data_IF_761096117788
#
_entry.id   IF_761096117788
#
_cell.length_a   1.000
_cell.length_b   1.000
_cell.length_c   1.000
_cell.angle_alpha   90.00
_cell.angle_beta   90.00
_cell.angle_gamma   90.00
#
_symmetry.space_group_name_H-M   'P 1'
#
loop_
_entity.id
_entity.type
_entity.pdbx_description
1 polymer ?
#
# COMPACT_ATOMS: atom_id res chain seq x y z
N UNK A 1 8.83 6.67 -20.86
CA UNK A 1 7.11 6.03 -21.07
C UNK A 1 6.34 6.93 -19.76
N UNK A 2 5.29 7.23 -20.62
CA UNK A 2 3.83 8.16 -19.89
C UNK A 2 3.01 7.04 -19.55
N UNK A 3 2.02 7.41 -18.46
CA UNK A 3 1.13 6.34 -17.76
C UNK A 3 0.81 5.53 -18.23
N UNK A 4 0.21 6.31 -19.63
CA UNK A 4 -1.13 6.66 -20.93
C UNK A 4 -0.53 5.36 -21.35
N UNK A 5 0.74 5.57 -22.07
CA UNK A 5 1.58 4.79 -22.81
C UNK A 5 2.10 3.16 -21.75
N UNK A 6 2.17 3.25 -20.56
CA UNK A 6 2.10 2.06 -19.59
C UNK A 6 0.18 1.45 -19.99
N UNK A 7 -0.58 1.82 -19.76
CA UNK A 7 -1.67 1.14 -19.72
C UNK A 7 -2.42 0.99 -20.79
N UNK A 8 -1.58 1.70 -21.80
CA UNK A 8 -1.67 0.86 -23.28
C UNK A 8 -0.89 -0.56 -23.77
N UNK A 9 -0.07 -0.30 -23.08
CA UNK A 9 0.70 -1.65 -22.89
C UNK A 9 0.64 -2.49 -22.27
N UNK A 10 0.05 -2.85 -20.92
CA UNK A 10 -0.20 -3.69 -20.15
C UNK A 10 -1.55 -4.03 -20.18
N UNK A 11 -2.93 -3.72 -21.02
CA UNK A 11 -4.37 -3.88 -21.71
C UNK A 11 -5.36 -3.21 -20.90
N UNK A 12 -4.71 -2.61 -19.80
CA UNK A 12 -5.91 -1.69 -18.78
C UNK A 12 -7.50 -1.45 -19.80
N UNK A 13 -8.06 -1.88 -19.71
CA UNK A 13 -9.31 -1.72 -20.74
C UNK A 13 -10.19 -0.37 -20.27
N UNK A 14 -11.56 -0.13 -20.98
CA UNK A 14 -11.96 0.56 -21.37
C UNK A 14 -12.79 1.32 -19.44
N UNK A 15 -13.11 -0.02 -18.70
CA UNK A 15 -13.54 0.25 -17.76
C UNK A 15 -12.41 0.89 -16.71
N UNK A 16 -11.69 0.37 -16.57
CA UNK A 16 -10.47 0.84 -15.49
C UNK A 16 -9.77 2.41 -15.89
N UNK A 17 -10.28 3.29 -15.35
CA UNK A 17 -9.76 4.22 -14.81
C UNK A 17 -8.83 4.82 -13.92
N UNK A 18 -7.54 5.67 -13.91
CA UNK A 18 -6.60 6.40 -13.02
C UNK A 18 -7.64 7.91 -12.30
N UNK A 19 -7.52 8.05 -11.74
CA UNK A 19 -8.50 8.88 -11.22
C UNK A 19 -7.48 9.83 -10.51
N UNK A 20 -6.18 9.33 -9.42
CA UNK A 20 -5.33 10.72 -8.80
C UNK A 20 -4.55 9.33 -8.68
N UNK A 21 -2.81 10.02 -8.60
CA UNK A 21 -1.68 9.91 -8.36
C UNK A 21 -0.95 10.37 -7.02
N UNK A 22 0.08 9.79 -6.75
CA UNK A 22 1.09 10.54 -5.74
C UNK A 22 2.27 9.88 -5.99
N UNK A 23 3.32 10.93 -5.97
CA UNK A 23 4.63 10.75 -6.06
C UNK A 23 5.09 10.37 -4.58
N UNK A 24 5.69 9.11 -4.15
CA UNK A 24 6.30 9.02 -3.10
C UNK A 24 7.36 7.62 -3.04
N UNK A 25 8.10 7.97 -1.86
CA UNK A 25 9.31 6.80 -1.80
C UNK A 25 8.66 6.19 -0.33
N UNK A 26 8.17 4.78 -1.03
CA UNK A 26 7.07 4.03 -0.79
C UNK A 26 8.45 2.73 0.02
N UNK A 27 10.00 3.14 -0.23
CA UNK A 27 10.80 1.55 0.36
C UNK A 27 11.68 2.61 1.08
N UNK A 28 11.83 3.81 1.14
CA UNK A 28 12.59 4.72 1.41
C UNK A 28 14.22 4.36 1.29
N UNK A 29 14.31 4.35 -0.16
CA UNK A 29 15.53 4.29 -0.91
C UNK A 29 15.69 5.10 -1.76
N UNK A 30 15.55 6.41 -1.23
CA UNK A 30 15.11 7.57 -1.91
C UNK A 30 15.06 7.86 -3.60
N UNK A 31 14.46 6.74 -3.76
CA UNK A 31 13.92 7.02 -5.58
C UNK A 31 12.49 6.78 -5.16
N UNK A 32 11.92 7.81 -6.07
CA UNK A 32 9.75 7.66 -5.66
C UNK A 32 9.52 6.79 -6.45
N UNK A 33 8.47 6.19 -6.37
CA UNK A 33 7.46 5.41 -6.98
C UNK A 33 6.45 6.56 -7.66
N UNK A 34 5.30 5.63 -8.31
CA UNK A 34 4.64 6.70 -8.53
C UNK A 34 3.15 5.72 -8.16
N UNK A 35 2.39 5.81 -7.12
CA UNK A 35 1.19 5.39 -6.87
C UNK A 35 -0.08 6.10 -7.39
N UNK A 36 -0.69 5.42 -8.02
CA UNK A 36 -1.62 5.29 -9.42
C UNK A 36 -3.46 4.49 -8.67
N UNK A 37 -4.03 5.62 -8.63
CA UNK A 37 -5.70 5.23 -7.87
C UNK A 37 -6.24 5.06 -8.89
N UNK A 38 -7.30 3.32 -8.52
CA UNK A 38 -7.70 2.85 -9.90
C UNK A 38 -9.22 3.00 -8.95
N UNK A 39 -10.04 3.31 -10.09
CA UNK A 39 -11.44 3.06 -10.50
C UNK A 39 -11.91 2.34 -11.57
N UNK A 40 -12.78 1.07 -11.23
CA UNK A 40 -12.98 -0.29 -12.24
C UNK A 40 -14.74 0.09 -12.23
N UNK A 41 -15.38 0.47 -13.37
CA UNK A 41 -17.00 0.79 -13.56
C UNK A 41 -17.79 1.85 -12.92
N UNK A 42 -16.57 2.85 -12.67
CA UNK A 42 -16.84 3.84 -12.01
C UNK A 42 -16.90 3.49 -10.22
N UNK A 43 -16.87 2.55 -9.91
CA UNK A 43 -17.00 2.03 -8.33
C UNK A 43 -15.36 2.65 -8.12
N UNK A 44 -15.64 3.37 -6.97
CA UNK A 44 -14.36 4.19 -6.04
C UNK A 44 -13.62 3.16 -5.55
N UNK A 45 -12.28 3.41 -5.08
CA UNK A 45 -11.59 2.29 -4.43
C UNK A 45 -11.15 0.96 -5.22
N UNK A 46 -11.10 0.37 -6.17
CA UNK A 46 -11.26 -0.41 -6.31
C UNK A 46 -9.18 -1.23 -6.39
N UNK A 47 -8.10 0.10 -6.18
CA UNK A 47 -6.98 -0.84 -5.87
C UNK A 47 -6.04 0.41 -6.34
N UNK A 48 -4.97 0.21 -6.19
CA UNK A 48 -3.49 1.25 -6.97
C UNK A 48 -2.82 0.03 -7.85
N UNK A 49 -2.32 0.73 -8.69
CA UNK A 49 -0.91 0.23 -9.10
C UNK A 49 -0.06 1.22 -8.59
N UNK A 50 1.19 0.62 -8.19
CA UNK A 50 2.52 1.16 -8.33
C UNK A 50 3.18 1.16 -9.28
N UNK A 51 3.96 2.22 -9.60
CA UNK A 51 4.82 1.98 -10.66
C UNK A 51 6.31 2.99 -10.30
N UNK A 52 7.31 1.70 -10.51
CA UNK A 52 8.26 1.60 -9.98
C UNK A 52 9.44 1.48 -11.41
N UNK A 53 10.91 2.20 -11.10
CA UNK A 53 11.58 2.19 -11.93
C UNK A 53 12.69 1.03 -11.63
N UNK A 54 12.88 0.08 -12.37
CA UNK A 54 14.04 -1.24 -11.61
C UNK A 54 14.82 -1.74 -13.08
N UNK A 55 15.61 -1.90 -12.95
CA UNK A 55 16.57 -2.55 -14.18
C UNK A 55 16.44 -2.32 -15.60
N UNK A 56 16.34 -0.50 -15.27
CA UNK A 56 16.52 0.20 -16.95
C UNK A 56 15.07 0.04 -17.49
N UNK A 57 13.81 -0.18 -16.58
CA UNK A 57 12.60 -0.06 -17.23
C UNK A 57 11.78 0.16 -15.79
N UNK A 58 10.31 0.25 -16.68
CA UNK A 58 8.89 0.87 -15.44
C UNK A 58 8.57 -0.54 -15.51
N UNK A 59 8.40 -0.67 -13.92
CA UNK A 59 7.39 -2.23 -13.63
C UNK A 59 6.39 -1.60 -12.85
N UNK A 60 5.22 -1.99 -12.98
CA UNK A 60 4.24 -1.89 -12.33
C UNK A 60 3.78 -3.10 -11.01
N UNK A 61 3.12 -3.23 -10.09
CA UNK A 61 3.01 -3.55 -8.87
C UNK A 61 1.44 -3.14 -8.91
N UNK A 62 0.22 -4.28 -8.63
CA UNK A 62 -1.24 -4.04 -8.54
C UNK A 62 -1.11 -4.53 -7.25
N UNK A 63 -2.03 -3.58 -6.13
CA UNK A 63 -2.66 -3.50 -4.98
C UNK A 63 -4.10 -3.70 -5.41
N UNK A 64 -4.75 -4.39 -4.09
CA UNK A 64 -6.24 -4.13 -3.92
C UNK A 64 -6.35 -3.40 -3.02
N UNK A 65 -7.57 -2.81 -2.58
CA UNK A 65 -7.92 -1.94 -2.09
C UNK A 65 -7.73 -2.30 -0.53
N UNK A 66 -7.86 -3.40 -0.23
CA UNK A 66 -7.58 -3.99 1.27
C UNK A 66 -5.91 -4.14 1.39
N UNK A 67 -4.95 -3.84 0.23
CA UNK A 67 -3.52 -4.30 1.05
C UNK A 67 -2.80 -2.94 0.81
N UNK A 68 -3.50 -1.72 0.68
CA UNK A 68 -2.91 -0.50 0.96
C UNK A 68 -4.17 0.67 1.05
N UNK A 69 -4.14 0.94 2.59
CA UNK A 69 -5.12 1.73 2.93
C UNK A 69 -4.70 2.60 3.83
N UNK A 70 -5.28 3.78 3.74
CA UNK A 70 -4.78 5.44 4.40
C UNK A 70 -3.16 5.30 4.01
N UNK A 71 -2.64 5.33 2.81
CA UNK A 71 -0.76 5.53 2.63
C UNK A 71 -0.75 6.92 2.93
N UNK A 72 0.20 7.24 4.41
CA UNK A 72 1.24 8.22 4.49
C UNK A 72 2.39 8.69 4.04
N UNK A 73 2.02 9.66 4.16
CA UNK A 73 3.49 10.87 3.43
C UNK A 73 4.62 9.95 3.72
N UNK A 74 4.38 9.05 4.98
CA UNK A 74 6.01 8.70 5.11
C UNK A 74 6.34 7.38 4.51
N UNK A 75 5.11 6.85 3.52
CA UNK A 75 5.23 5.36 2.45
C UNK A 75 4.05 4.58 3.60
N UNK A 76 4.29 4.63 4.86
CA UNK A 76 3.37 3.92 5.55
C UNK A 76 2.20 3.79 5.26
N UNK A 77 1.03 2.43 5.77
CA UNK A 77 -0.13 2.26 5.11
C UNK A 77 -0.89 1.28 6.13
N UNK A 78 -2.12 0.89 6.35
CA UNK A 78 -2.69 -0.27 6.81
C UNK A 78 -2.63 -1.72 5.49
N UNK A 79 -3.25 -2.44 5.98
CA UNK A 79 -3.35 -3.16 5.23
C UNK A 79 -4.59 -4.54 6.12
N UNK A 80 -5.23 -5.24 5.31
CA UNK A 80 -6.36 -6.23 5.89
C UNK A 80 -6.39 -7.60 4.93
N UNK A 81 -5.68 -8.97 5.67
CA UNK A 81 -5.79 -9.86 4.92
C UNK A 81 -6.54 -10.28 5.95
N UNK A 82 -7.73 -10.39 5.82
CA UNK A 82 -8.98 -10.65 6.06
C UNK A 82 -9.03 -10.73 7.64
N UNK A 83 -10.02 -11.33 8.29
CA UNK A 83 -10.30 -11.66 9.91
C UNK A 83 -8.66 -12.26 10.39
N UNK A 84 -7.68 -12.61 9.75
CA UNK A 84 -6.77 -13.29 9.77
C UNK A 84 -5.04 -12.35 10.61
N UNK A 85 -5.13 -11.69 9.70
CA UNK A 85 -3.97 -10.64 9.92
C UNK A 85 -4.46 -9.08 9.08
N UNK A 86 -4.48 -8.49 9.88
CA UNK A 86 -4.78 -6.65 10.09
C UNK A 86 -3.03 -6.19 10.72
N UNK A 87 -3.19 -4.94 10.47
CA UNK A 87 -2.30 -4.05 10.51
C UNK A 87 -1.83 -2.81 9.67
N UNK A 88 -0.59 -2.32 10.27
CA UNK A 88 0.05 -1.43 8.99
C UNK A 88 1.28 -1.67 9.17
N UNK A 89 2.08 -1.16 7.70
CA UNK A 89 2.97 -1.45 7.17
C UNK A 89 4.12 -1.01 6.37
N UNK A 90 5.33 -0.53 5.93
CA UNK A 90 5.20 -0.16 5.08
C UNK A 90 5.87 -1.18 3.82
N UNK A 91 6.50 -0.57 2.17
CA UNK A 91 6.82 -1.90 1.21
C UNK A 91 8.18 -2.17 1.36
N UNK A 92 8.70 -3.22 1.01
CA UNK A 92 10.12 -3.32 0.68
C UNK A 92 10.05 -4.08 -0.75
N UNK A 93 10.71 -3.37 -1.38
CA UNK A 93 10.82 -4.39 -2.88
C UNK A 93 12.02 -5.13 -3.23
N UNK A 94 11.92 -6.34 -3.13
CA UNK A 94 12.89 -7.34 -3.91
C UNK A 94 12.69 -7.64 -5.36
N UNK A 95 13.87 -8.01 -6.54
CA UNK A 95 13.60 -8.36 -7.74
C UNK A 95 12.56 -9.03 -7.99
N UNK A 96 12.06 -8.24 -8.84
CA UNK A 96 10.36 -8.45 -9.51
C UNK A 96 8.99 -9.10 -8.64
N UNK A 97 9.69 -8.24 -7.69
CA UNK A 97 8.62 -8.65 -5.99
C UNK A 97 8.68 -7.34 -5.17
N UNK A 98 7.89 -7.29 -3.88
CA UNK A 98 7.66 -6.92 -3.02
C UNK A 98 7.13 -7.53 -2.23
N UNK A 99 7.26 -7.15 -0.84
CA UNK A 99 6.85 -7.64 0.83
C UNK A 99 6.55 -6.68 1.73
N UNK A 100 5.70 -7.02 2.60
CA UNK A 100 5.34 -5.92 3.29
C UNK A 100 6.59 -6.12 4.70
N UNK A 101 7.04 -4.71 4.64
CA UNK A 101 7.67 -4.94 6.60
C UNK A 101 6.52 -4.49 7.30
N UNK A 102 5.97 -5.20 8.04
CA UNK A 102 4.74 -5.02 9.22
C UNK A 102 5.56 -4.52 10.15
N UNK A 103 4.91 -3.23 10.45
CA UNK A 103 5.31 -2.31 11.38
C UNK A 103 4.60 -2.55 12.89
N UNK A 104 3.43 -3.05 12.83
CA UNK A 104 2.27 -3.34 14.03
C UNK A 104 1.31 -4.40 13.61
N UNK A 105 0.72 -5.35 14.10
CA UNK A 105 -0.41 -5.93 13.19
C UNK A 105 -0.81 -6.90 14.13
N UNK A 106 -2.01 -7.47 14.15
CA UNK A 106 -2.69 -8.26 15.20
C UNK A 106 -3.15 -9.86 14.24
N UNK A 107 -2.77 -10.66 14.86
CA UNK A 107 -3.28 -11.87 14.48
C UNK A 107 -4.35 -12.34 15.09
N UNK A 108 -5.43 -13.25 14.55
CA UNK A 108 -6.53 -13.70 15.22
C UNK A 108 -6.77 -15.22 14.34
N UNK A 109 -6.51 -16.32 15.73
CA UNK A 109 -6.44 -17.93 15.32
C UNK A 109 -8.50 -17.93 15.71
N UNK A 110 -8.45 -19.38 15.91
CA UNK A 110 -9.99 -19.46 16.59
C UNK A 110 -10.82 -19.37 17.75
N UNK A 111 -9.10 -19.50 18.24
CA UNK A 111 -9.07 -19.31 19.83
C UNK A 111 -8.33 -18.23 20.26
N UNK A 112 -7.55 -17.38 19.50
CA UNK A 112 -6.57 -16.11 20.40
C UNK A 112 -6.12 -15.18 19.28
N UNK A 113 -6.08 -14.09 19.91
CA UNK A 113 -5.62 -12.70 19.10
C UNK A 113 -4.42 -12.33 19.93
N UNK A 114 -3.27 -12.15 19.10
CA UNK A 114 -2.28 -11.46 19.25
C UNK A 114 -1.95 -10.85 18.94
N UNK A 115 -1.50 -9.66 19.62
CA UNK A 115 -0.52 -8.16 18.71
C UNK A 115 0.96 -8.52 18.76
N UNK A 116 1.39 -7.61 18.03
CA UNK A 116 2.63 -7.49 17.19
C UNK A 116 3.00 -6.19 17.07
N UNK A 117 4.10 -5.74 17.39
CA UNK A 117 5.36 -4.54 17.05
C UNK A 117 6.45 -5.31 16.68
N UNK A 118 6.72 -4.26 15.51
CA UNK A 118 7.94 -5.32 15.07
C UNK A 118 8.69 -6.47 14.99
N UNK A 119 7.31 -7.31 15.01
CA UNK A 119 7.77 -8.86 14.74
C UNK A 119 7.68 -9.16 16.15
N UNK A 120 7.87 -8.51 17.55
CA UNK A 120 7.44 -9.21 18.85
C UNK A 120 5.81 -8.81 19.44
N UNK A 121 5.87 -9.71 19.99
CA UNK A 121 4.59 -9.74 20.77
C UNK A 121 4.42 -8.71 21.95
N UNK A 122 3.26 -7.96 22.00
CA UNK A 122 2.82 -6.32 22.54
C UNK A 122 1.45 -6.59 23.48
N UNK A 123 1.58 -5.99 24.49
CA UNK A 123 0.54 -6.19 24.95
C UNK A 123 -0.77 -5.08 24.09
N UNK A 124 -2.07 -5.34 24.27
CA UNK A 124 -2.85 -4.56 23.68
C UNK A 124 -3.65 -3.37 23.67
N UNK A 125 -3.03 -2.71 24.79
CA UNK A 125 -3.18 -1.49 25.01
C UNK A 125 -1.46 -0.42 24.48
N UNK A 126 -0.49 -1.21 24.23
CA UNK A 126 1.06 -0.91 23.43
C UNK A 126 0.19 -0.56 22.40
N UNK A 127 -0.29 -1.81 21.50
CA UNK A 127 -0.47 -2.03 20.16
C UNK A 127 -1.41 -0.83 19.55
N UNK A 128 -2.61 -0.35 20.16
CA UNK A 128 -3.30 0.22 20.15
C UNK A 128 -2.95 1.66 20.43
N UNK A 129 -2.02 1.97 21.42
CA UNK A 129 -1.55 3.47 21.24
C UNK A 129 -0.17 3.54 20.01
N UNK A 130 0.18 2.17 19.48
CA UNK A 130 0.78 2.52 18.09
C UNK A 130 -0.03 2.58 16.83
N UNK A 131 -1.33 2.06 16.82
CA UNK A 131 -2.09 2.26 15.99
C UNK A 131 -2.47 4.08 15.88
N UNK A 132 -2.95 4.05 17.18
CA UNK A 132 -4.00 5.86 17.08
C UNK A 132 -2.00 6.72 16.63
N UNK A 133 -1.06 6.56 17.01
CA UNK A 133 -0.17 7.59 16.59
C UNK A 133 -0.21 7.12 14.88
N UNK A 134 -0.09 5.96 14.59
CA UNK A 134 -0.16 5.77 13.12
C UNK A 134 -1.22 6.69 12.66
N UNK A 135 -2.48 6.53 12.84
CA UNK A 135 -4.16 7.49 12.23
C UNK A 135 -3.21 8.87 12.53
N UNK A 136 -2.49 9.27 13.38
CA UNK A 136 -2.39 10.69 13.18
C UNK A 136 -1.47 11.40 12.35
N UNK A 137 -0.85 10.25 11.58
CA UNK A 137 0.23 10.92 10.26
C UNK A 137 -0.36 11.61 9.43
N UNK A 138 0.09 12.29 8.71
CA UNK A 138 -0.36 13.20 7.42
C UNK A 138 -0.70 12.39 6.45
N UNK A 139 -1.66 12.46 5.92
CA UNK A 139 -2.23 11.64 4.26
C UNK A 139 -1.26 11.68 3.46
N UNK A 140 -0.55 11.13 2.40
CA UNK A 140 -0.46 11.41 1.20
C UNK A 140 -0.83 12.50 0.23
N UNK A 141 -0.02 13.38 -0.26
CA UNK A 141 -0.93 14.28 -1.39
C UNK A 141 -1.20 13.18 -2.41
N UNK A 142 -2.92 13.42 -2.28
CA UNK A 142 -3.28 13.27 -3.92
C UNK A 142 -3.45 13.88 -4.91
N UNK A 143 -3.01 13.82 -6.12
CA UNK A 143 -3.02 14.79 -7.09
C UNK A 143 -4.23 14.54 -8.15
N UNK A 144 -4.95 15.46 -8.59
CA UNK A 144 -5.81 14.69 -9.96
C UNK A 144 -5.25 14.39 -10.96
N UNK A 145 -5.61 13.16 -11.39
CA UNK A 145 -4.79 12.22 -12.79
C UNK A 145 -5.46 13.29 -14.12
#
# INVERSE_FOLDING_TARGET
>A
MTIDDYCSTYGMDDTVKITKYAVIDLDQDDAPEIVLGITENDQSDCGFLVLRYENGGVVGYDFTYRQMIDLKKDGTFGYLYGVADTGYARLNFTDDSWEYIKICNVTETSDTVTFFCNGQEVSKEAYWEAVAEQDSKEEVEWLAY
#
